data_IF_359857868220
#
_entry.id   IF_359857868220
#
_cell.length_a   1.000
_cell.length_b   1.000
_cell.length_c   1.000
_cell.angle_alpha   90.00
_cell.angle_beta   90.00
_cell.angle_gamma   90.00
#
_symmetry.space_group_name_H-M   'P 1'
#
loop_
_entity.id
_entity.type
_entity.pdbx_description
1 polymer ?
#
# COMPACT_ATOMS: atom_id res chain seq x y z
N UNK A 1 -28.15 8.69 18.37
CA UNK A 1 -27.65 10.29 18.54
C UNK A 1 -26.25 10.10 18.61
N UNK A 2 -25.51 10.45 18.24
CA UNK A 2 -23.97 10.15 18.14
C UNK A 2 -23.06 9.58 18.25
N UNK A 3 -22.57 8.88 17.23
CA UNK A 3 -21.02 8.58 16.87
C UNK A 3 -20.37 9.47 17.22
N UNK A 4 -19.14 9.48 17.71
CA UNK A 4 -17.74 9.94 17.33
C UNK A 4 -16.51 9.26 17.76
N UNK A 5 -16.12 9.67 16.47
CA UNK A 5 -14.68 8.44 16.15
C UNK A 5 -13.76 8.90 17.55
N UNK A 6 -13.04 7.74 17.76
CA UNK A 6 -11.78 8.04 18.58
C UNK A 6 -10.37 8.33 17.98
N UNK A 7 -10.42 9.56 17.68
CA UNK A 7 -9.09 10.03 17.07
C UNK A 7 -8.28 10.04 18.30
N UNK A 8 -6.87 9.46 18.04
CA UNK A 8 -5.76 9.87 18.37
C UNK A 8 -4.79 10.99 17.38
N UNK A 9 -4.37 12.12 17.35
CA UNK A 9 -3.49 13.00 17.60
C UNK A 9 -2.51 12.51 17.02
N UNK A 10 -2.78 13.91 15.48
CA UNK A 10 -1.38 14.05 15.14
C UNK A 10 -0.28 14.17 16.20
N UNK A 11 0.68 13.68 15.75
CA UNK A 11 2.11 13.96 16.45
C UNK A 11 3.19 13.72 15.29
N UNK A 12 3.30 14.86 15.42
CA UNK A 12 4.36 15.72 13.99
C UNK A 12 5.69 14.88 14.05
N UNK A 13 5.52 14.91 12.52
CA UNK A 13 6.37 14.26 11.72
C UNK A 13 6.03 15.27 10.23
N UNK A 14 7.40 15.66 9.74
CA UNK A 14 7.04 16.32 8.71
C UNK A 14 6.97 15.64 7.62
N UNK A 15 6.28 14.08 7.95
CA UNK A 15 6.39 12.99 6.83
C UNK A 15 4.73 12.91 5.89
N UNK A 16 4.84 12.66 4.83
CA UNK A 16 3.89 12.36 4.14
C UNK A 16 3.05 11.09 4.48
N UNK A 17 1.34 11.37 4.59
CA UNK A 17 0.73 10.52 4.73
C UNK A 17 0.07 9.91 3.96
N UNK A 18 -0.24 8.63 3.44
CA UNK A 18 -0.31 7.94 2.78
C UNK A 18 -1.91 7.20 2.80
N UNK A 19 -2.59 7.40 1.78
CA UNK A 19 -4.41 7.02 1.83
C UNK A 19 -3.79 6.30 0.54
N UNK A 20 -4.60 4.63 1.26
CA UNK A 20 -4.89 3.65 -0.05
C UNK A 20 -6.09 3.57 0.10
N UNK A 21 -7.14 3.65 -0.99
CA UNK A 21 -8.14 3.29 -1.37
C UNK A 21 -8.49 2.30 -2.11
N UNK A 22 -8.91 1.36 -1.31
CA UNK A 22 -9.00 -0.54 -2.14
C UNK A 22 -9.98 -0.31 -2.84
N UNK A 23 -10.88 0.17 -2.91
CA UNK A 23 -11.80 0.30 -3.90
C UNK A 23 -12.57 1.47 -4.32
N UNK A 24 -13.06 1.55 -5.46
CA UNK A 24 -13.64 3.36 -5.98
C UNK A 24 -14.86 3.17 -5.30
N UNK A 25 -14.95 4.52 -4.48
CA UNK A 25 -16.18 4.46 -3.77
C UNK A 25 -16.08 4.32 -2.44
N UNK A 26 -15.10 3.73 -1.73
CA UNK A 26 -14.77 3.68 -0.34
C UNK A 26 -14.01 4.75 -0.14
N UNK A 27 -14.16 4.41 1.62
CA UNK A 27 -12.96 5.36 1.86
C UNK A 27 -11.92 4.69 2.22
N UNK A 28 -10.98 5.93 1.74
CA UNK A 28 -9.65 5.35 1.87
C UNK A 28 -9.20 5.18 3.31
N UNK A 29 -8.32 4.35 3.42
CA UNK A 29 -7.25 3.90 4.64
C UNK A 29 -6.38 4.92 4.84
N UNK A 30 -6.12 5.93 5.83
CA UNK A 30 -4.99 6.75 5.79
C UNK A 30 -3.75 5.95 6.57
N UNK A 31 -2.29 5.72 6.54
CA UNK A 31 -1.51 5.60 7.63
C UNK A 31 -0.29 6.59 7.03
N UNK A 32 0.34 7.05 8.43
CA UNK A 32 1.41 7.60 8.60
C UNK A 32 2.93 6.51 8.03
N UNK A 33 2.82 5.18 8.30
CA UNK A 33 4.02 4.81 7.93
C UNK A 33 3.63 4.51 6.24
N UNK A 34 4.96 4.71 5.02
CA UNK A 34 5.00 4.33 3.99
C UNK A 34 4.50 2.37 3.79
N UNK A 35 5.48 1.48 4.78
CA UNK A 35 5.47 0.66 4.24
C UNK A 35 3.88 -0.51 5.19
N UNK A 36 3.31 0.51 6.06
CA UNK A 36 2.25 -0.25 6.10
C UNK A 36 1.16 0.16 4.75
N UNK A 37 1.17 1.41 4.33
CA UNK A 37 0.86 1.83 3.20
C UNK A 37 1.00 0.92 1.99
N UNK A 38 2.07 1.08 1.87
CA UNK A 38 2.61 -0.23 0.71
C UNK A 38 2.28 -1.93 0.83
N UNK A 39 1.98 -2.33 2.00
CA UNK A 39 1.55 -3.73 2.40
C UNK A 39 0.01 -3.63 2.32
N UNK A 40 -0.75 -2.59 2.87
CA UNK A 40 -1.94 -2.62 2.19
C UNK A 40 -2.77 -2.61 0.63
N UNK A 41 -1.68 -1.81 0.44
CA UNK A 41 -1.90 -1.25 -1.19
C UNK A 41 -1.28 -2.96 -2.14
N UNK A 42 -1.11 -3.73 -1.33
CA UNK A 42 -0.05 -5.34 -1.93
C UNK A 42 -1.17 -6.08 -1.93
N UNK A 43 -1.55 -5.96 -0.61
CA UNK A 43 -2.58 -7.17 -0.19
C UNK A 43 -4.10 -6.56 -0.85
N UNK A 44 -4.51 -5.51 -1.25
CA UNK A 44 -5.67 -4.96 -2.20
C UNK A 44 -6.23 -5.46 -3.26
N UNK A 45 -6.98 -6.39 -3.47
CA UNK A 45 -7.21 -6.59 -4.89
C UNK A 45 -7.24 -6.24 -6.22
N UNK A 46 -6.69 -6.46 -6.93
CA UNK A 46 -6.34 -5.72 -8.48
C UNK A 46 -7.78 -5.35 -9.48
N UNK A 47 -8.28 -6.35 -9.03
CA UNK A 47 -9.55 -6.16 -9.78
C UNK A 47 -10.66 -4.75 -9.06
N UNK A 48 -10.31 -4.32 -7.48
CA UNK A 48 -11.32 -3.17 -7.10
C UNK A 48 -10.52 -1.92 -7.37
N UNK A 49 -9.13 -2.58 -8.36
CA UNK A 49 -8.34 -0.65 -9.01
C UNK A 49 -7.66 -0.16 -7.60
N UNK A 50 -7.15 -0.91 -7.18
CA UNK A 50 -7.04 0.02 -5.66
C UNK A 50 -5.81 1.42 -6.23
N UNK A 51 -5.78 2.35 -5.47
CA UNK A 51 -4.56 3.31 -5.53
C UNK A 51 -3.98 4.31 -4.59
N UNK A 52 -3.10 4.73 -4.42
CA UNK A 52 -2.78 5.37 -3.24
C UNK A 52 -2.06 6.79 -3.59
N UNK A 53 -2.74 7.29 -2.69
CA UNK A 53 -2.71 9.25 -2.36
C UNK A 53 -1.62 9.20 -1.32
N UNK A 54 -0.22 10.03 -1.83
CA UNK A 54 0.30 10.76 -0.99
C UNK A 54 -0.05 11.97 -0.58
N UNK A 55 -0.50 12.39 0.54
CA UNK A 55 -0.45 13.51 0.91
C UNK A 55 0.17 14.74 1.89
N UNK A 56 1.03 15.31 1.27
CA UNK A 56 1.88 15.97 1.77
C UNK A 56 1.70 17.63 1.96
N UNK A 57 1.26 18.40 3.27
CA UNK A 57 1.07 19.35 3.74
C UNK A 57 -0.11 20.22 2.82
N UNK A 58 0.28 20.27 1.30
CA UNK A 58 -0.41 21.40 0.87
C UNK A 58 -0.52 20.71 -1.00
N UNK A 59 -0.63 19.20 -0.57
CA UNK A 59 -0.23 18.81 -1.93
C UNK A 59 -1.02 17.09 -1.74
N UNK A 60 -1.93 16.64 -2.43
CA UNK A 60 -1.93 15.33 -2.59
C UNK A 60 -1.85 14.18 -3.71
N UNK A 61 -0.84 13.53 -4.12
CA UNK A 61 -0.20 12.70 -5.70
C UNK A 61 -0.71 11.78 -5.20
N UNK A 62 -0.92 10.82 -6.80
CA UNK A 62 -1.32 10.01 -6.63
C UNK A 62 0.11 8.79 -6.99
N UNK A 63 0.61 8.07 -5.73
CA UNK A 63 1.53 7.38 -6.67
C UNK A 63 2.03 5.87 -6.91
N UNK A 64 0.75 5.15 -6.87
CA UNK A 64 0.92 3.92 -6.94
C UNK A 64 -0.57 4.23 -7.41
N UNK A 65 -0.88 3.00 -8.45
CA UNK A 65 -2.40 2.71 -8.98
C UNK A 65 -2.71 1.26 -9.72
N UNK A 66 -3.54 0.46 -9.76
CA UNK A 66 -4.18 -0.48 -10.31
C UNK A 66 -4.13 -0.37 -12.19
N UNK A 67 -3.81 -0.59 -12.87
CA UNK A 67 -4.48 -0.27 -14.16
C UNK A 67 -4.15 -1.60 -15.23
N UNK A 68 -5.70 -1.34 -15.78
CA UNK A 68 -5.81 -2.99 -16.49
C UNK A 68 -5.43 -4.77 -15.36
N UNK A 69 -5.49 -4.48 -14.45
CA UNK A 69 -5.57 -5.55 -13.37
C UNK A 69 -4.09 -5.63 -12.73
N UNK A 70 -3.03 -5.04 -12.97
CA UNK A 70 -1.79 -4.61 -13.08
C UNK A 70 -1.44 -3.80 -11.83
N UNK A 71 -1.21 -4.07 -10.60
CA UNK A 71 -0.79 -2.82 -9.73
C UNK A 71 0.95 -2.27 -10.82
N UNK A 72 0.78 -0.65 -10.66
CA UNK A 72 2.06 -0.14 -10.58
C UNK A 72 2.09 1.18 -9.92
N UNK A 73 3.61 1.34 -9.87
CA UNK A 73 4.49 2.72 -9.51
C UNK A 73 3.76 3.90 -9.80
N UNK A 74 3.45 4.76 -10.20
CA UNK A 74 3.48 6.21 -10.58
C UNK A 74 4.98 6.46 -10.37
N UNK A 75 5.57 7.98 -11.29
CA UNK A 75 6.46 8.47 -11.16
C UNK A 75 6.10 9.62 -10.57
N UNK A 76 6.12 10.13 -9.11
CA UNK A 76 6.54 11.24 -8.65
C UNK A 76 7.50 11.73 -8.46
N UNK A 77 7.70 12.63 -9.28
CA UNK A 77 8.76 13.84 -9.19
C UNK A 77 10.32 13.12 -9.61
N UNK A 78 11.81 13.72 -9.30
CA UNK A 78 12.65 13.06 -9.79
C UNK A 78 13.53 12.01 -8.41
N UNK A 79 12.72 11.99 -7.47
CA UNK A 79 12.94 10.91 -6.06
C UNK A 79 12.46 9.98 -6.06
N UNK A 80 13.08 8.72 -5.86
CA UNK A 80 12.42 7.37 -5.20
C UNK A 80 11.56 7.79 -3.59
N UNK A 81 10.07 7.89 -3.58
CA UNK A 81 9.81 8.01 -2.58
C UNK A 81 9.83 6.65 -1.54
N UNK A 82 9.93 6.94 0.03
CA UNK A 82 9.71 6.06 1.00
C UNK A 82 8.92 4.84 0.35
N UNK A 83 7.89 5.14 -0.10
CA UNK A 83 6.39 4.40 -0.17
C UNK A 83 7.08 3.34 -1.51
N UNK A 84 7.88 3.98 -2.44
CA UNK A 84 8.46 2.89 -3.46
C UNK A 84 9.61 2.23 -2.98
N UNK A 85 10.38 2.37 -2.43
CA UNK A 85 10.99 1.35 -1.67
C UNK A 85 10.72 0.85 -0.75
N UNK A 86 9.59 1.00 0.21
CA UNK A 86 8.86 -0.12 0.94
C UNK A 86 7.86 -1.08 -0.17
N UNK A 87 7.32 -0.59 -1.17
CA UNK A 87 6.62 -1.43 -2.14
C UNK A 87 7.71 -2.42 -2.93
N UNK A 88 8.85 -2.27 -3.42
CA UNK A 88 9.89 -2.68 -3.99
C UNK A 88 10.43 -3.77 -3.14
N UNK A 89 10.36 -3.62 -2.27
CA UNK A 89 11.04 -4.81 -0.52
C UNK A 89 10.37 -6.21 -0.45
N UNK A 90 8.57 -4.86 -0.64
CA UNK A 90 7.11 -6.30 -0.61
C UNK A 90 7.47 -7.32 -1.87
N UNK A 91 7.80 -6.63 -3.25
CA UNK A 91 8.30 -7.93 -4.57
C UNK A 91 8.79 -8.43 -4.44
N UNK A 92 10.16 -7.95 -3.66
CA UNK A 92 11.29 -8.68 -3.36
C UNK A 92 10.88 -10.13 -2.40
N UNK A 93 10.36 -9.75 -1.35
CA UNK A 93 10.22 -10.67 -0.59
C UNK A 93 9.36 -11.77 -0.65
N UNK A 94 7.68 -11.20 -1.75
CA UNK A 94 7.22 -12.51 -2.37
C UNK A 94 7.72 -13.30 -3.48
N UNK A 95 8.73 -12.89 -4.17
CA UNK A 95 9.64 -13.79 -5.20
C UNK A 95 10.77 -14.37 -4.43
N UNK A 96 10.74 -14.49 -3.16
CA UNK A 96 11.99 -15.25 -1.92
C UNK A 96 11.32 -16.20 -1.14
N UNK A 97 9.77 -16.29 -1.70
CA UNK A 97 9.25 -17.89 -0.81
C UNK A 97 9.84 -18.84 -1.81
N UNK A 98 10.73 -20.01 -1.27
CA UNK A 98 10.89 -20.85 -2.06
C UNK A 98 9.96 -22.03 -2.22
N UNK A 99 9.90 -22.30 -3.74
CA UNK A 99 8.59 -23.69 -3.80
C UNK A 99 8.10 -24.84 -2.57
N UNK A 100 7.34 -24.74 -2.16
CA UNK A 100 7.42 -25.83 -1.15
C UNK A 100 7.45 -27.09 -1.41
N UNK A 101 8.89 -27.08 -0.64
CA UNK A 101 9.59 -28.48 -0.80
C UNK A 101 7.70 -29.70 -0.66
N UNK A 102 7.37 -30.35 -1.73
CA UNK A 102 6.25 -31.10 -0.97
C UNK A 102 6.45 -31.91 -0.27
N UNK A 103 5.84 -31.90 0.76
CA UNK A 103 5.67 -33.71 1.86
C UNK A 103 4.26 -34.35 1.28
N UNK A 104 4.95 -35.31 0.41
CA UNK A 104 4.49 -36.18 0.09
C UNK A 104 5.18 -37.33 -0.02
N UNK A 105 5.50 -38.55 1.12
CA UNK A 105 4.23 -39.50 1.61
C UNK A 105 5.05 -40.57 0.44
N UNK A 106 5.27 -40.81 1.47
CA UNK A 106 6.08 -42.48 2.22
C UNK A 106 5.14 -43.74 1.69
N UNK A 107 5.77 -45.16 1.11
CA UNK A 107 5.39 -46.16 0.70
C UNK A 107 4.96 -46.77 -0.81
N UNK A 108 5.38 -47.79 -0.83
CA UNK A 108 5.45 -49.11 0.13
C UNK A 108 6.69 -49.32 -0.21
#
# INVERSE_FOLDING_TARGET
>A
MMVFLNDPIVSGCHGATYTVIARSGQRGTEFADPRQAADAFYKACAQDRPFVLRNQANTSSIVAATRAGRKSLLPYGKERGDFQVAYEQLLGQAQDLPPERGVANQVP
#
